data_IF_379660092880
#
_entry.id   IF_379660092880
#
_cell.length_a   1.000
_cell.length_b   1.000
_cell.length_c   1.000
_cell.angle_alpha   90.00
_cell.angle_beta   90.00
_cell.angle_gamma   90.00
#
_symmetry.space_group_name_H-M   'P 1'
#
loop_
_entity.id
_entity.type
_entity.pdbx_description
1 polymer ?
#
# COMPACT_ATOMS: atom_id res chain seq x y z
N UNK A 1 0.91 -10.72 -6.82
CA UNK A 1 2.24 -9.38 -6.95
C UNK A 1 2.04 -9.03 -8.41
N UNK A 2 2.26 -7.71 -8.79
CA UNK A 2 2.14 -7.33 -10.51
C UNK A 2 0.74 -7.69 -11.11
N UNK A 3 -0.23 -8.19 -10.50
CA UNK A 3 -1.47 -8.78 -11.00
C UNK A 3 -1.32 -10.15 -11.06
N UNK A 4 -0.43 -10.82 -10.75
CA UNK A 4 -0.59 -12.61 -10.70
C UNK A 4 -0.39 -12.93 -9.36
N UNK A 5 -1.27 -13.82 -8.62
CA UNK A 5 -1.52 -14.76 -7.63
C UNK A 5 -0.35 -14.95 -7.07
N UNK A 6 0.07 -14.69 -5.95
CA UNK A 6 0.73 -15.66 -5.17
C UNK A 6 0.41 -16.02 -4.60
N UNK A 7 0.63 -17.90 -4.02
CA UNK A 7 0.29 -18.63 -3.53
C UNK A 7 1.25 -18.78 -2.14
N UNK A 8 1.93 -18.09 -1.53
CA UNK A 8 2.76 -18.26 -0.78
C UNK A 8 2.20 -17.92 0.25
N UNK A 9 1.64 -18.19 1.55
CA UNK A 9 1.27 -17.75 2.72
C UNK A 9 2.52 -17.24 3.94
N UNK A 10 3.52 -16.85 3.41
CA UNK A 10 4.72 -16.37 4.38
C UNK A 10 4.47 -15.06 5.02
N UNK A 11 4.19 -14.67 6.42
CA UNK A 11 4.48 -13.79 6.82
C UNK A 11 5.20 -12.72 6.19
N UNK A 12 4.97 -11.26 6.14
CA UNK A 12 5.67 -10.18 5.36
C UNK A 12 5.42 -9.19 6.29
N UNK A 13 6.17 -8.31 6.83
CA UNK A 13 6.71 -7.35 7.57
C UNK A 13 6.33 -5.79 6.71
N UNK A 14 4.91 -5.28 6.45
CA UNK A 14 4.67 -4.05 5.89
C UNK A 14 5.11 -2.80 6.67
N UNK A 15 6.19 -2.16 6.51
CA UNK A 15 6.63 -0.71 7.46
C UNK A 15 6.23 0.23 6.43
N UNK A 16 5.70 1.13 7.28
CA UNK A 16 4.67 2.85 6.96
C UNK A 16 5.86 3.59 7.85
N UNK A 17 7.15 4.49 7.07
CA UNK A 17 7.90 5.23 7.63
C UNK A 17 7.63 6.51 6.98
N UNK A 18 8.24 7.44 7.81
CA UNK A 18 7.90 9.21 7.32
C UNK A 18 8.36 9.12 5.87
N UNK A 19 9.14 8.45 5.77
CA UNK A 19 9.58 9.13 3.75
C UNK A 19 9.42 8.07 3.03
N UNK A 20 9.10 7.11 3.64
CA UNK A 20 8.96 5.67 2.73
C UNK A 20 8.20 4.71 2.82
N UNK A 21 7.80 3.52 1.96
CA UNK A 21 6.94 2.14 2.53
C UNK A 21 8.23 0.98 2.72
N UNK A 22 8.25 -0.02 3.27
CA UNK A 22 9.21 -1.24 2.70
C UNK A 22 8.35 -2.52 3.06
N UNK A 23 8.32 -3.43 2.15
CA UNK A 23 7.78 -4.62 2.24
C UNK A 23 9.14 -6.04 2.42
N UNK A 24 9.28 -6.47 3.82
CA UNK A 24 9.87 -7.38 3.59
C UNK A 24 9.56 -8.86 4.15
N UNK A 25 10.37 -9.97 3.52
CA UNK A 25 10.09 -11.14 4.20
C UNK A 25 11.40 -11.57 5.33
N UNK A 26 11.17 -11.91 6.11
CA UNK A 26 12.14 -11.51 7.30
C UNK A 26 13.12 -10.86 7.22
N UNK A 27 14.24 -10.79 6.82
CA UNK A 27 15.22 -9.77 7.07
C UNK A 27 15.80 -9.37 5.11
N UNK A 28 14.84 -9.68 4.68
CA UNK A 28 14.88 -9.67 2.63
C UNK A 28 14.04 -9.09 2.59
N UNK A 29 14.60 -7.45 1.84
CA UNK A 29 13.45 -6.48 1.17
C UNK A 29 12.93 -7.03 0.02
N UNK A 30 11.80 -7.23 -0.48
CA UNK A 30 10.51 -7.16 -1.48
C UNK A 30 11.22 -6.03 -2.36
N UNK A 31 10.36 -5.06 -1.65
CA UNK A 31 10.24 -3.72 -1.84
C UNK A 31 10.80 -2.37 -1.25
N UNK A 32 11.09 -1.08 -1.48
CA UNK A 32 11.23 -0.60 -1.07
C UNK A 32 11.25 0.83 -1.83
N UNK A 33 10.53 1.96 -1.50
CA UNK A 33 9.96 3.03 -2.31
C UNK A 33 9.86 4.12 -1.33
N UNK A 34 10.27 5.16 -1.76
CA UNK A 34 9.87 6.63 -1.25
C UNK A 34 8.55 7.28 -1.57
N UNK A 35 7.89 7.73 -0.87
CA UNK A 35 6.68 8.51 -0.83
C UNK A 35 6.92 9.24 -2.78
N UNK A 36 6.30 9.41 -3.79
CA UNK A 36 6.43 9.65 -4.72
C UNK A 36 4.36 9.62 -5.92
N UNK A 37 5.05 10.96 -6.48
CA UNK A 37 3.38 11.02 -7.31
C UNK A 37 3.18 9.91 -7.90
N UNK A 38 4.04 9.19 -8.65
CA UNK A 38 3.50 7.70 -9.41
C UNK A 38 3.61 6.55 -8.33
N UNK A 39 3.34 6.65 -6.90
CA UNK A 39 2.93 5.75 -5.98
C UNK A 39 1.65 5.75 -5.71
N UNK A 40 0.42 4.68 -5.48
CA UNK A 40 -0.10 4.66 -4.95
C UNK A 40 -1.00 3.48 -4.33
N UNK A 41 -1.53 3.98 -3.28
CA UNK A 41 -1.91 3.20 -2.22
C UNK A 41 -3.88 2.88 -1.94
N UNK A 42 -4.44 2.25 -1.80
CA UNK A 42 -5.61 2.36 -1.71
C UNK A 42 -6.17 1.01 -1.06
N UNK A 43 -7.50 0.60 -0.07
CA UNK A 43 -7.77 -0.70 -0.42
C UNK A 43 -8.37 -0.95 -1.82
N UNK A 44 -8.44 -2.83 -1.02
CA UNK A 44 -8.09 -3.44 -2.59
C UNK A 44 -9.87 -3.19 -3.53
N UNK A 45 -9.98 -3.32 -4.60
CA UNK A 45 -11.26 -3.12 -5.00
C UNK A 45 -11.92 -4.17 -5.91
N UNK A 46 -11.24 -5.49 -5.72
CA UNK A 46 -11.58 -6.48 -5.70
C UNK A 46 -11.48 -7.82 -5.42
N UNK A 47 -11.34 -8.67 -4.88
CA UNK A 47 -10.96 -10.10 -3.94
C UNK A 47 -12.22 -10.33 -3.40
N UNK A 48 -13.34 -10.21 -3.35
CA UNK A 48 -14.73 -10.57 -2.47
C UNK A 48 -14.04 -10.48 -1.34
N UNK A 49 -14.36 -11.52 -0.27
CA UNK A 49 -14.92 -11.25 1.29
C UNK A 49 -13.38 -11.04 1.59
N UNK A 50 -11.89 -10.92 1.02
CA UNK A 50 -10.83 -10.41 2.08
C UNK A 50 -10.61 -9.19 1.26
N UNK A 51 -10.95 -8.38 0.26
CA UNK A 51 -11.05 -7.39 0.03
C UNK A 51 -11.01 -6.40 0.84
N UNK A 52 -12.14 -6.41 2.70
CA UNK A 52 -11.56 -5.72 3.30
C UNK A 52 -10.71 -5.80 4.37
N UNK A 53 -9.72 -6.73 4.29
CA UNK A 53 -8.77 -7.01 4.73
C UNK A 53 -7.17 -6.56 4.30
N UNK A 54 -7.13 -5.85 2.27
CA UNK A 54 -6.44 -6.22 2.14
C UNK A 54 -6.14 -4.59 1.58
N UNK A 55 -5.32 -4.29 1.44
CA UNK A 55 -4.39 -2.95 0.60
C UNK A 55 -3.77 -3.67 -1.01
N UNK A 56 -4.67 -2.49 -1.89
CA UNK A 56 -3.47 -2.37 -2.68
C UNK A 56 -2.19 -1.21 -3.08
N UNK A 57 -1.32 -1.74 -2.92
CA UNK A 57 -0.41 -0.84 -2.91
C UNK A 57 0.82 -0.72 -4.66
N UNK A 58 0.53 0.43 -5.34
CA UNK A 58 1.55 0.10 -6.07
C UNK A 58 3.14 1.17 -5.66
N UNK A 59 4.16 0.34 -5.55
CA UNK A 59 5.54 1.55 -5.29
C UNK A 59 5.76 2.18 -6.49
N UNK A 60 5.65 1.44 -7.86
CA UNK A 60 6.19 2.46 -8.98
C UNK A 60 5.45 1.78 -9.91
N UNK A 61 5.56 2.35 -10.92
CA UNK A 61 5.14 1.61 -12.25
C UNK A 61 5.89 0.36 -12.47
N UNK A 62 4.86 -1.06 -13.09
CA UNK A 62 5.00 -2.30 -13.15
C UNK A 62 5.62 -3.08 -11.91
N UNK A 63 5.59 -2.59 -10.29
CA UNK A 63 5.84 -3.07 -9.57
C UNK A 63 4.88 -2.78 -8.19
N UNK A 64 3.55 -3.65 -8.24
CA UNK A 64 2.42 -3.79 -7.26
C UNK A 64 2.14 -4.59 -6.27
N UNK A 65 1.61 -4.80 -5.07
CA UNK A 65 1.58 -5.65 -4.65
C UNK A 65 0.10 -5.94 -4.01
N UNK A 66 -0.92 -6.57 -3.52
CA UNK A 66 -1.95 -6.82 -2.79
C UNK A 66 -1.59 -7.70 -1.36
N UNK A 67 -2.02 -6.77 -0.93
CA UNK A 67 -1.50 -7.11 0.60
C UNK A 67 -2.67 -7.61 1.93
N UNK A 68 -2.78 -8.46 2.63
CA UNK A 68 -3.70 -8.61 3.25
C UNK A 68 -3.16 -8.89 4.71
N UNK A 69 -3.77 -8.20 5.50
CA UNK A 69 -3.30 -7.91 7.28
C UNK A 69 -4.29 -8.96 7.67
N UNK A 70 -3.73 -8.74 9.38
CA UNK A 70 -4.34 -9.68 10.24
C UNK A 70 -6.23 -9.47 10.74
N UNK A 71 -6.11 -7.71 10.67
CA UNK A 71 -7.16 -7.29 10.78
C UNK A 71 -7.55 -5.80 9.57
N UNK A 72 -8.92 -5.94 9.74
CA UNK A 72 -9.58 -4.64 8.90
C UNK A 72 -8.89 -3.28 9.72
N UNK A 73 -9.22 -3.22 10.42
CA UNK A 73 -8.17 -2.38 11.63
C UNK A 73 -7.12 -1.86 10.93
N UNK A 74 -6.30 -2.76 11.37
CA UNK A 74 -4.59 -2.61 10.50
C UNK A 74 -3.93 -2.03 9.62
N UNK A 75 -5.04 -3.04 8.80
CA UNK A 75 -5.40 -2.37 7.05
C UNK A 75 -5.62 -0.77 7.53
N UNK A 76 -6.84 -0.63 7.69
CA UNK A 76 -7.02 0.96 7.70
C UNK A 76 -6.08 1.63 8.19
N UNK A 77 -5.45 1.40 9.12
CA UNK A 77 -4.22 1.83 9.80
C UNK A 77 -2.85 2.41 9.12
N UNK A 78 -2.84 1.07 8.30
CA UNK A 78 -1.81 1.27 7.50
C UNK A 78 -2.07 2.20 6.20
N UNK A 79 -3.33 2.18 5.73
CA UNK A 79 -3.58 3.45 4.87
C UNK A 79 -3.31 4.72 5.37
N UNK A 80 -4.73 4.80 6.35
CA UNK A 80 -4.31 6.31 6.62
C UNK A 80 -2.79 6.83 7.30
N UNK A 81 -2.03 6.10 7.81
CA UNK A 81 -0.55 6.39 8.23
C UNK A 81 0.17 6.88 7.10
N UNK A 82 0.17 5.82 5.90
CA UNK A 82 0.66 5.66 4.49
C UNK A 82 0.28 7.26 4.28
N UNK A 83 -1.17 7.76 3.97
CA UNK A 83 -1.18 8.79 3.34
C UNK A 83 -0.82 9.94 4.06
N UNK A 84 -1.04 9.72 5.53
CA UNK A 84 -0.32 10.88 6.41
C UNK A 84 0.96 11.32 6.19
N UNK A 85 1.96 10.35 5.99
CA UNK A 85 3.82 10.52 5.67
C UNK A 85 3.70 10.84 4.65
N UNK A 86 2.98 10.84 3.63
CA UNK A 86 2.76 10.91 2.00
C UNK A 86 2.67 12.27 2.16
N UNK A 87 1.47 12.95 2.42
CA UNK A 87 1.32 14.24 2.69
C UNK A 87 2.12 15.03 3.21
N UNK A 88 2.97 14.60 4.83
CA UNK A 88 4.16 15.78 4.84
C UNK A 88 5.17 15.55 3.74
N UNK A 89 5.45 14.63 3.48
CA UNK A 89 5.96 14.85 2.06
C UNK A 89 5.46 15.60 0.75
N UNK A 90 4.51 16.27 0.55
CA UNK A 90 3.95 17.03 0.13
C UNK A 90 3.69 16.25 -1.47
N UNK A 91 2.91 14.86 -0.86
CA UNK A 91 2.42 14.25 -1.99
C UNK A 91 1.50 13.66 -1.55
N UNK A 92 0.70 13.46 -2.39
CA UNK A 92 -1.04 13.18 -2.43
C UNK A 92 -1.37 11.29 -2.88
N UNK A 93 -1.15 10.72 -2.06
CA UNK A 93 -1.26 9.07 -2.03
C UNK A 93 -2.47 8.88 -2.20
N UNK A 94 -2.79 8.70 -3.61
CA UNK A 94 -4.15 7.77 -3.44
C UNK A 94 -4.26 6.59 -4.79
N UNK A 95 -5.43 5.84 -4.46
CA UNK A 95 -5.57 5.22 -5.19
C UNK A 95 -5.74 5.27 -6.78
N UNK A 96 -6.11 4.30 -7.48
CA UNK A 96 -5.81 4.55 -9.14
C UNK A 96 -7.47 5.23 -9.69
N UNK A 97 -7.46 6.33 -10.34
CA UNK A 97 -8.51 7.00 -10.53
C UNK A 97 -8.80 7.71 -9.07
N UNK A 98 -8.88 8.09 -8.27
CA UNK A 98 -9.42 8.56 -6.86
C UNK A 98 -9.12 10.33 -7.21
N UNK A 99 -10.25 11.17 -7.22
CA UNK A 99 -9.91 12.21 -7.62
C UNK A 99 -9.67 12.82 -5.62
N UNK A 100 -8.54 13.67 -5.69
CA UNK A 100 -8.19 14.35 -4.39
C UNK A 100 -9.21 15.82 -4.61
N UNK A 101 -9.90 15.82 -3.15
CA UNK A 101 -10.69 17.20 -3.20
C UNK A 101 -9.97 18.43 -3.92
N UNK A 102 -10.23 19.18 -5.07
CA UNK A 102 -9.17 20.36 -5.15
C UNK A 102 -9.45 20.94 -3.74
N UNK A 103 -8.69 21.67 -3.28
CA UNK A 103 -8.48 22.13 -2.06
C UNK A 103 -9.56 23.57 -2.13
N UNK A 104 -10.19 23.55 -0.92
CA UNK A 104 -11.34 24.44 -0.91
C UNK A 104 -10.36 25.79 0.00
#
# INVERSE_FOLDING_TARGET
MNGVDHPSESIHVFHVGKMRIKLCKGKTAIAKEYYSTAMQLCGVRGGGNAAAQAIFWQAKKGVSFVLAFESERERNAAIMLSRRFAFDCNITLAGPDDRSPLGT
#
